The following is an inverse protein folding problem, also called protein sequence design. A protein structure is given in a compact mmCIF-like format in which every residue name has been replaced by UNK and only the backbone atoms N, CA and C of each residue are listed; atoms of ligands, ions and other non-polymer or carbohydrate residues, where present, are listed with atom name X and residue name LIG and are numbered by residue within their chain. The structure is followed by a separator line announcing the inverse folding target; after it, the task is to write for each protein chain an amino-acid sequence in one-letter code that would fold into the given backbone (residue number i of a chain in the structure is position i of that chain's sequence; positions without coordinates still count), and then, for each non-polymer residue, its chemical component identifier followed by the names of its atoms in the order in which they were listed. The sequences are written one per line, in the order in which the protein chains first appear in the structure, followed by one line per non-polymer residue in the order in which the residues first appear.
data_IF_289569482246
#
_entry.id   IF_289569482246
#
_cell.length_a   1.000
_cell.length_b   1.000
_cell.length_c   1.000
_cell.angle_alpha   90.00
_cell.angle_beta   90.00
_cell.angle_gamma   90.00
#
_symmetry.space_group_name_H-M   'P 1'
#
loop_
_entity.id
_entity.type
_entity.pdbx_description
1 polymer ?
#
# COMPACT_ATOMS: atom_id res chain seq x y z
N UNK A 1 -1.31 17.18 -0.23
CA UNK A 1 -2.33 17.94 0.95
C UNK A 1 -2.03 19.85 1.29
N UNK A 2 -0.68 20.05 0.93
CA UNK A 2 -0.70 21.73 0.13
C UNK A 2 -0.67 22.06 -0.47
N UNK A 3 -0.84 21.46 -1.80
CA UNK A 3 -1.47 21.56 -3.27
C UNK A 3 -2.53 21.50 -3.26
N UNK A 4 -3.69 21.13 -2.48
CA UNK A 4 -4.86 20.83 -2.08
C UNK A 4 -5.22 19.52 -3.21
N UNK A 5 -4.21 18.45 -2.81
CA UNK A 5 -4.50 17.08 -2.84
C UNK A 5 -5.01 16.17 -1.91
N UNK A 6 -6.06 15.38 -1.74
CA UNK A 6 -6.87 14.28 -1.09
C UNK A 6 -5.45 13.19 -1.27
N UNK A 7 -5.68 12.46 -0.19
CA UNK A 7 -4.50 11.77 0.34
C UNK A 7 -5.21 10.67 1.22
N UNK A 8 -5.08 8.92 0.41
CA UNK A 8 -5.71 7.64 0.85
C UNK A 8 -4.21 7.02 1.35
N UNK A 9 -3.40 6.93 2.80
CA UNK A 9 -2.98 5.91 2.77
C UNK A 9 -3.26 4.18 3.09
N UNK A 10 -2.68 3.26 2.12
CA UNK A 10 -2.89 2.08 2.59
C UNK A 10 -1.29 1.73 3.14
N UNK A 11 -1.56 1.38 4.28
CA UNK A 11 -0.47 0.86 4.95
C UNK A 11 -0.05 -0.74 5.35
N UNK A 12 0.86 -1.13 5.70
CA UNK A 12 1.28 -2.54 6.17
C UNK A 12 2.15 -2.40 7.17
N UNK A 13 2.28 -3.33 7.72
CA UNK A 13 3.59 -3.98 9.00
C UNK A 13 2.62 -4.29 10.45
N UNK A 14 1.04 -4.20 10.43
CA UNK A 14 0.74 -4.35 11.67
C UNK A 14 1.09 -5.64 12.73
N UNK A 15 1.36 -6.93 11.81
CA UNK A 15 1.74 -8.07 12.52
C UNK A 15 3.46 -7.19 12.79
N UNK A 16 3.96 -6.98 12.00
CA UNK A 16 5.12 -6.93 12.82
C UNK A 16 5.56 -5.90 13.81
N UNK A 17 4.73 -4.90 13.75
CA UNK A 17 4.63 -3.76 15.31
C UNK A 17 4.20 -4.59 16.15
N UNK A 18 3.40 -6.08 16.20
CA UNK A 18 2.81 -6.52 16.90
C UNK A 18 4.23 -7.78 17.77
N UNK A 19 4.86 -7.89 17.53
CA UNK A 19 5.79 -8.96 17.24
C UNK A 19 6.45 -8.56 18.89
N UNK A 20 7.07 -7.32 19.13
CA UNK A 20 7.95 -6.73 20.22
C UNK A 20 6.39 -6.77 21.67
N UNK A 21 5.53 -6.12 21.68
CA UNK A 21 4.80 -5.70 22.47
C UNK A 21 4.03 -7.52 23.04
N UNK A 22 4.05 -8.11 21.98
CA UNK A 22 3.86 -9.77 22.56
C UNK A 22 4.82 -10.28 22.88
N UNK A 23 6.06 -9.60 23.35
CA UNK A 23 7.49 -10.45 23.20
C UNK A 23 7.45 -11.86 22.52
N UNK A 24 6.98 -11.42 20.79
CA UNK A 24 7.30 -12.81 20.66
C UNK A 24 8.90 -13.16 19.90
N UNK A 25 9.47 -14.29 19.83
CA UNK A 25 10.70 -13.92 19.59
C UNK A 25 11.28 -14.51 18.30
N UNK A 26 10.17 -14.32 17.15
CA UNK A 26 10.61 -14.35 15.82
C UNK A 26 8.77 -14.33 15.17
N UNK A 27 9.14 -13.67 13.90
CA UNK A 27 7.83 -13.58 12.94
C UNK A 27 7.00 -14.93 13.50
N UNK A 28 5.36 -14.99 13.64
CA UNK A 28 4.69 -15.86 13.88
C UNK A 28 4.60 -16.35 12.44
N UNK A 29 4.22 -17.88 12.68
CA UNK A 29 3.59 -18.84 11.75
C UNK A 29 2.52 -18.97 10.91
N UNK A 30 1.38 -19.53 12.17
CA UNK A 30 0.30 -19.78 12.33
C UNK A 30 -0.46 -18.81 12.47
N UNK A 31 -1.56 -19.09 11.79
CA UNK A 31 -2.84 -17.65 11.58
C UNK A 31 -3.21 -16.97 12.69
N UNK A 32 -2.88 -17.85 13.80
CA UNK A 32 -3.95 -17.37 15.39
C UNK A 32 -2.95 -16.07 15.79
N UNK A 33 -1.82 -16.66 15.82
CA UNK A 33 -0.27 -15.87 16.19
C UNK A 33 -0.26 -14.54 15.56
N UNK A 34 -0.78 -14.56 13.81
CA UNK A 34 -0.07 -13.70 13.09
C UNK A 34 -1.91 -12.73 13.54
N UNK A 35 -2.36 -13.26 13.73
CA UNK A 35 -3.90 -12.03 13.87
C UNK A 35 -4.19 -11.72 15.25
N UNK A 36 -3.31 -12.58 16.31
CA UNK A 36 -3.14 -11.36 17.53
C UNK A 36 -1.80 -10.50 17.58
N UNK A 37 -1.07 -10.74 16.72
CA UNK A 37 0.28 -10.19 16.66
C UNK A 37 -0.52 -8.85 15.57
N UNK A 38 -1.32 -9.09 14.75
CA UNK A 38 -1.84 -7.56 13.95
C UNK A 38 -2.59 -6.68 14.91
N UNK A 39 -3.77 -7.71 15.41
CA UNK A 39 -4.41 -7.07 16.76
C UNK A 39 -3.81 -5.85 17.35
N UNK A 40 -2.55 -6.43 18.09
CA UNK A 40 -1.51 -5.87 19.02
C UNK A 40 -0.93 -4.54 17.98
N UNK A 41 -0.54 -4.87 17.31
CA UNK A 41 0.40 -4.05 16.00
C UNK A 41 -0.35 -3.10 15.58
N UNK A 42 -1.82 -2.99 15.25
CA UNK A 42 -2.25 -2.31 14.71
C UNK A 42 -2.43 -0.94 15.14
N UNK A 43 -2.68 -1.33 16.56
CA UNK A 43 -2.88 0.24 17.61
C UNK A 43 -1.60 1.10 17.60
N UNK A 44 -0.53 0.35 17.57
CA UNK A 44 0.99 0.98 17.59
C UNK A 44 1.24 1.57 16.22
N UNK A 45 0.55 1.24 14.81
CA UNK A 45 0.95 1.42 13.79
C UNK A 45 -0.34 3.01 13.87
N UNK A 46 -1.73 3.01 13.81
CA UNK A 46 -2.70 3.78 14.18
C UNK A 46 -2.00 5.02 14.58
N UNK A 47 -1.27 4.88 15.82
CA UNK A 47 -0.74 5.48 16.75
C UNK A 47 0.19 6.24 16.19
N UNK A 48 1.28 5.82 15.75
CA UNK A 48 2.68 6.42 14.28
C UNK A 48 1.80 7.26 13.67
N UNK A 49 1.17 6.68 12.98
CA UNK A 49 0.15 7.68 11.47
C UNK A 49 -0.11 9.11 12.51
N UNK A 50 -0.92 8.48 13.65
CA UNK A 50 -1.81 9.60 13.88
C UNK A 50 -0.83 11.21 14.48
N UNK A 51 0.83 10.89 14.79
CA UNK A 51 1.84 10.99 15.60
C UNK A 51 2.86 11.96 14.22
N UNK A 52 2.67 11.54 13.22
CA UNK A 52 3.44 11.72 11.82
C UNK A 52 2.00 12.85 11.47
N UNK A 53 0.89 12.35 11.27
CA UNK A 53 -0.02 13.58 10.85
C UNK A 53 -0.22 14.77 11.59
N UNK A 54 -0.20 14.54 13.10
CA UNK A 54 -0.68 15.71 13.71
C UNK A 54 0.16 16.78 13.53
N UNK A 55 1.90 16.86 13.37
CA UNK A 55 2.36 17.79 12.88
C UNK A 55 2.36 18.56 11.87
N UNK A 56 1.26 18.38 10.90
CA UNK A 56 0.39 19.03 9.87
C UNK A 56 -0.80 19.09 9.93
N UNK A 57 -0.98 19.39 11.36
CA UNK A 57 -2.83 19.77 11.79
C UNK A 57 -3.88 18.87 11.04
N UNK A 58 -3.21 17.58 10.28
CA UNK A 58 -4.06 16.57 9.85
C UNK A 58 -4.61 15.05 10.89
N UNK A 59 -5.98 15.11 10.80
CA UNK A 59 -6.07 13.70 11.89
C UNK A 59 -6.47 12.56 10.65
N UNK A 60 -5.69 11.75 11.63
CA UNK A 60 -5.37 10.17 10.18
C UNK A 60 -6.95 9.46 11.31
N UNK A 61 -7.34 8.78 10.46
CA UNK A 61 -8.49 7.89 10.48
C UNK A 61 -8.10 6.56 10.02
N UNK A 62 -8.16 5.36 10.95
CA UNK A 62 -7.89 3.91 10.98
C UNK A 62 -9.39 3.37 10.12
N UNK A 63 -8.72 2.29 8.75
CA UNK A 63 -10.03 2.02 7.96
C UNK A 63 -9.49 0.70 7.96
N UNK A 64 -10.23 -0.21 8.47
CA UNK A 64 -9.74 -1.76 8.30
C UNK A 64 -10.89 -2.63 7.33
N UNK A 65 -10.06 -3.44 6.13
CA UNK A 65 -10.71 -3.57 4.54
C UNK A 65 -10.31 -4.89 4.89
N UNK A 66 -11.26 -5.90 4.45
CA UNK A 66 -10.90 -7.27 3.31
C UNK A 66 -10.97 -6.71 1.86
N UNK A 67 -10.10 -7.92 1.06
CA UNK A 67 -10.56 -7.68 -0.47
C UNK A 67 -12.19 -8.39 -0.99
N UNK A 68 -12.41 -8.99 0.33
CA UNK A 68 -13.84 -9.34 0.47
C UNK A 68 -15.00 -8.57 0.17
N UNK A 69 -14.65 -7.16 1.00
CA UNK A 69 -15.30 -6.46 1.48
C UNK A 69 -15.46 -6.03 0.33
N UNK A 70 -14.83 -5.03 -0.45
CA UNK A 70 -14.38 -4.74 -1.38
C UNK A 70 -15.11 -5.67 -2.99
N UNK A 71 -15.13 -6.57 -2.89
CA UNK A 71 -15.56 -7.48 -3.85
C UNK A 71 -16.76 -7.64 -3.47
N UNK A 72 -17.57 -6.79 -2.26
CA UNK A 72 -19.50 -7.27 -2.09
C UNK A 72 -19.86 -6.03 -2.17
N UNK A 73 -20.67 -5.38 -3.24
CA UNK A 73 -21.12 -4.13 -3.79
C UNK A 73 -21.93 -3.73 -2.54
N UNK A 74 -22.28 -3.72 -1.83
CA UNK A 74 -23.28 -3.26 -0.24
C UNK A 74 -21.80 -3.36 0.32
N UNK A 75 -21.12 -3.61 1.08
CA UNK A 75 -20.09 -3.61 2.02
C UNK A 75 -18.93 -2.30 1.27
N UNK A 76 -18.03 -2.65 -0.47
CA UNK A 76 -18.15 -1.72 -1.14
C UNK A 76 -18.26 0.09 -0.60
N UNK A 77 -19.49 0.12 -1.30
CA UNK A 77 -20.29 0.89 -1.50
C UNK A 77 -20.21 1.69 0.08
N UNK A 78 -20.45 1.21 1.25
CA UNK A 78 -20.26 1.62 2.60
C UNK A 78 -18.67 2.27 2.95
N UNK A 79 -17.75 1.41 2.48
CA UNK A 79 -16.57 1.57 2.69
C UNK A 79 -16.28 2.88 1.87
N UNK A 80 -16.66 3.32 0.40
CA UNK A 80 -16.53 4.21 -0.39
C UNK A 80 -17.25 5.43 0.19
N UNK A 81 -18.44 5.40 1.01
CA UNK A 81 -19.01 6.37 1.28
C UNK A 81 -18.45 6.97 2.79
N UNK A 82 -17.89 5.76 3.25
CA UNK A 82 -16.77 6.45 4.50
C UNK A 82 -15.70 7.01 4.34
N UNK A 83 -14.89 6.61 3.22
CA UNK A 83 -13.61 7.14 2.60
C UNK A 83 -13.93 8.88 2.26
N UNK A 84 -15.21 8.80 1.31
CA UNK A 84 -15.32 10.14 0.93
C UNK A 84 -16.36 11.26 2.03
N UNK A 85 -17.01 10.72 2.98
CA UNK A 85 -16.94 11.42 4.28
C UNK A 85 -15.73 11.83 4.98
N UNK A 86 -14.69 10.80 5.28
CA UNK A 86 -13.33 11.68 5.73
C UNK A 86 -12.83 12.74 5.23
N UNK A 87 -12.20 12.32 3.61
CA UNK A 87 -11.78 13.21 3.20
C UNK A 87 -12.86 14.48 2.56
N UNK A 88 -13.79 14.87 2.42
CA UNK A 88 -14.36 16.07 3.16
C UNK A 88 -14.48 16.63 4.79
N UNK A 89 -14.17 15.74 5.32
CA UNK A 89 -13.60 16.49 6.59
C UNK A 89 -12.57 16.56 6.80
N UNK A 90 -11.52 16.89 6.14
CA UNK A 90 -10.20 16.87 5.82
C UNK A 90 -9.56 15.65 7.17
N UNK A 91 -10.09 14.23 6.99
CA UNK A 91 -9.40 13.19 7.63
C UNK A 91 -8.50 12.46 6.58
N UNK A 92 -7.34 12.40 6.73
CA UNK A 92 -6.70 11.63 6.63
C UNK A 92 -6.83 9.91 6.44
N UNK A 93 -7.53 8.84 5.48
CA UNK A 93 -8.29 7.82 5.59
C UNK A 93 -6.42 6.93 5.80
N UNK A 94 -6.13 5.72 7.00
CA UNK A 94 -5.28 5.04 6.91
C UNK A 94 -5.77 3.88 6.76
N UNK A 95 -5.48 3.05 5.43
CA UNK A 95 -6.20 2.04 5.04
C UNK A 95 -5.14 0.79 5.43
N UNK A 96 -5.63 -0.51 6.17
CA UNK A 96 -5.04 -1.67 6.20
C UNK A 96 -5.90 -3.06 6.10
N UNK A 97 -5.41 -3.63 5.57
CA UNK A 97 -6.44 -5.38 5.92
C UNK A 97 -6.50 -5.33 7.17
N UNK A 98 -7.86 -6.07 7.46
CA UNK A 98 -8.58 -6.71 8.57
C UNK A 98 -7.76 -7.62 8.93
N UNK A 99 -6.57 -8.04 9.28
CA UNK A 99 -5.93 -9.18 9.79
C UNK A 99 -6.73 -10.28 10.44
N UNK A 100 -7.43 -9.61 11.46
CA UNK A 100 -8.51 -10.35 12.13
C UNK A 100 -8.91 -11.42 12.05
N UNK A 101 -9.63 -10.87 10.50
CA UNK A 101 -10.78 -11.63 10.08
C UNK A 101 -9.96 -12.51 8.56
N UNK A 102 -8.74 -12.22 8.44
CA UNK A 102 -8.24 -12.61 6.92
C UNK A 102 -8.14 -14.44 7.26
N UNK A 103 -8.53 -14.85 6.32
CA UNK A 103 -8.16 -16.18 6.17
C UNK A 103 -7.02 -16.63 5.47
N UNK A 104 -6.58 -18.33 5.47
CA UNK A 104 -5.12 -18.89 4.49
C UNK A 104 -5.47 -18.74 3.57
N UNK A 105 -6.99 -18.67 2.38
CA UNK A 105 -7.04 -18.50 1.18
C UNK A 105 -6.36 -16.86 0.88
N UNK A 106 -6.38 -16.17 1.42
CA UNK A 106 -6.12 -14.57 1.63
C UNK A 106 -4.48 -14.57 2.17
N UNK A 107 -3.66 -14.09 0.69
CA UNK A 107 -2.05 -13.75 1.33
C UNK A 107 -2.02 -12.95 2.84
N UNK A 108 -1.59 -13.38 3.93
CA UNK A 108 -1.76 -12.04 4.91
C UNK A 108 -0.62 -10.86 3.80
N UNK A 109 -1.12 -10.09 4.12
CA UNK A 109 -0.40 -8.38 3.74
C UNK A 109 -0.05 -8.46 2.67
N UNK A 110 -0.88 -8.61 1.51
CA UNK A 110 -1.02 -8.34 0.18
C UNK A 110 -1.47 -6.75 0.19
N UNK A 111 -0.80 -5.70 0.94
CA UNK A 111 -1.66 -4.42 0.80
C UNK A 111 -0.97 -3.95 -0.30
N UNK A 112 -0.34 -4.07 -1.69
CA UNK A 112 -0.59 -3.51 -2.97
C UNK A 112 -1.78 -4.06 -3.36
N UNK A 113 -2.26 -5.12 -3.08
CA UNK A 113 -3.29 -5.31 -3.69
C UNK A 113 -4.69 -4.93 -3.32
N UNK A 114 -4.59 -4.50 -2.30
CA UNK A 114 -5.75 -3.79 -1.35
C UNK A 114 -5.62 -2.08 -2.02
N UNK A 115 -4.53 -1.82 -2.12
CA UNK A 115 -3.92 -0.35 -2.62
C UNK A 115 -4.61 -0.31 -4.00
N UNK A 116 -4.33 -1.23 -5.03
CA UNK A 116 -5.28 -1.03 -6.51
C UNK A 116 -6.70 -0.85 -6.03
N UNK A 117 -7.26 -2.04 -5.17
CA UNK A 117 -8.81 -1.97 -5.38
C UNK A 117 -9.47 -0.51 -4.43
N UNK A 118 -8.43 -0.08 -3.35
CA UNK A 118 -8.66 1.54 -2.88
C UNK A 118 -8.96 2.59 -3.92
N UNK A 119 -7.74 2.15 -4.51
CA UNK A 119 -7.70 3.86 -5.72
C UNK A 119 -8.42 3.00 -7.01
N UNK A 120 -9.36 2.16 -7.24
CA UNK A 120 -10.48 1.70 -7.99
C UNK A 120 -11.76 2.57 -7.36
N UNK A 121 -11.84 1.97 -6.08
CA UNK A 121 -13.06 2.18 -5.51
C UNK A 121 -13.13 3.98 -4.83
N UNK A 122 -12.34 4.42 -4.84
CA UNK A 122 -12.32 6.17 -4.76
C UNK A 122 -12.13 7.29 -5.87
N UNK A 123 -11.56 6.22 -6.79
CA UNK A 123 -11.51 6.84 -8.52
C UNK A 123 -10.25 7.77 -8.37
N UNK A 124 -9.37 7.03 -7.53
CA UNK A 124 -7.97 8.26 -7.45
C UNK A 124 -7.19 8.20 -8.70
N UNK A 125 -6.81 9.73 -8.99
CA UNK A 125 -6.19 10.10 -9.99
C UNK A 125 -4.62 9.48 -10.62
N UNK A 126 -4.09 8.75 -9.19
CA UNK A 126 -2.74 8.10 -9.31
C UNK A 126 -2.84 7.49 -8.16
N UNK A 127 -1.79 6.18 -7.75
CA UNK A 127 -1.49 5.11 -7.03
C UNK A 127 -0.10 5.32 -7.33
N UNK A 128 0.69 5.68 -6.16
CA UNK A 128 1.86 5.53 -6.07
C UNK A 128 2.14 3.85 -5.42
N UNK A 129 3.08 3.11 -5.65
CA UNK A 129 3.40 1.98 -5.23
C UNK A 129 4.78 1.87 -4.24
N UNK A 130 5.22 2.25 -3.06
CA UNK A 130 6.41 2.33 -2.31
C UNK A 130 7.30 0.83 -2.52
N UNK A 131 8.06 1.03 -2.29
CA UNK A 131 9.17 -0.15 -2.33
C UNK A 131 10.41 0.07 -2.08
N UNK A 132 11.70 -0.95 -1.85
CA UNK A 132 12.46 -0.72 -1.23
C UNK A 132 13.99 -0.78 -2.53
N UNK A 133 13.01 -0.69 -3.88
CA UNK A 133 13.67 -0.37 -4.63
C UNK A 133 13.38 0.77 -5.55
N UNK A 134 13.72 1.72 -6.86
CA UNK A 134 13.99 2.95 -6.90
C UNK A 134 12.73 2.68 -8.12
N UNK A 135 12.39 1.51 -8.69
CA UNK A 135 11.18 1.58 -9.81
C UNK A 135 11.71 0.18 -10.14
N UNK A 136 10.95 -0.38 -11.53
CA UNK A 136 10.48 -1.22 -12.15
C UNK A 136 12.06 -2.15 -13.17
N UNK A 137 12.41 -3.27 -12.97
CA UNK A 137 13.43 -3.42 -13.75
C UNK A 137 12.90 -4.88 -13.95
N UNK A 138 14.17 -5.19 -15.52
CA UNK A 138 13.62 -6.58 -15.85
C UNK A 138 14.52 -7.71 -15.16
N UNK A 139 15.07 -7.50 -14.62
CA UNK A 139 16.10 -8.49 -13.60
C UNK A 139 15.88 -7.59 -11.95
N UNK A 140 16.47 -9.17 -11.21
CA UNK A 140 16.68 -8.16 -10.00
C UNK A 140 17.92 -6.92 -10.28
N UNK A 141 17.71 -5.92 -9.55
CA UNK A 141 19.02 -5.42 -9.87
C UNK A 141 19.78 -5.26 -8.36
N UNK A 142 19.55 -5.93 -7.79
CA UNK A 142 21.24 -6.42 -6.78
C UNK A 142 21.68 -7.61 -7.97
N UNK A 143 21.51 -7.93 -8.25
CA UNK A 143 22.57 -8.64 -9.63
C UNK A 143 23.31 -8.14 -10.15
N UNK A 144 23.08 -6.83 -10.68
CA UNK A 144 24.28 -5.84 -11.03
C UNK A 144 23.78 -6.06 -12.83
N UNK A 145 22.56 -6.56 -13.19
CA UNK A 145 22.61 -6.25 -14.55
C UNK A 145 21.67 -5.82 -15.07
N UNK A 146 20.52 -5.37 -14.37
CA UNK A 146 19.24 -5.06 -14.93
C UNK A 146 19.13 -3.89 -15.15
N UNK A 147 18.26 -3.59 -15.97
CA UNK A 147 17.91 -2.81 -17.18
C UNK A 147 16.60 -1.78 -16.67
N UNK A 148 17.07 -0.85 -16.33
CA UNK A 148 15.72 0.18 -15.61
C UNK A 148 14.67 0.29 -16.33
N UNK A 149 13.32 0.11 -16.10
CA UNK A 149 11.79 0.08 -17.20
C UNK A 149 11.02 1.50 -16.47
N UNK A 150 11.36 2.82 -17.43
CA UNK A 150 10.94 3.90 -17.18
C UNK A 150 9.35 4.00 -16.79
N UNK A 151 9.07 3.45 -17.96
CA UNK A 151 7.55 3.23 -18.49
C UNK A 151 7.40 1.83 -19.15
N UNK A 152 5.73 1.55 -18.60
CA UNK A 152 5.24 0.46 -18.84
C UNK A 152 3.87 1.06 -19.98
N UNK A 153 3.61 1.24 -20.87
CA UNK A 153 2.89 1.43 -21.97
C UNK A 153 1.81 1.20 -22.20
N UNK A 154 1.73 -0.52 -22.03
CA UNK A 154 0.81 -1.99 -22.18
C UNK A 154 1.02 -3.19 -21.47
N UNK A 155 0.56 -3.68 -20.69
CA UNK A 155 0.86 -5.02 -20.10
C UNK A 155 2.09 -6.16 -20.65
N UNK A 156 1.95 -5.85 -22.18
CA UNK A 156 2.67 -6.87 -22.59
C UNK A 156 4.05 -6.78 -22.82
N UNK A 157 3.88 -5.38 -22.46
CA UNK A 157 5.79 -4.63 -22.67
C UNK A 157 6.51 -5.04 -21.46
N UNK A 158 5.73 -5.92 -20.59
CA UNK A 158 6.63 -6.85 -18.75
C UNK A 158 6.95 -7.81 -19.23
N UNK A 159 5.97 -8.93 -20.30
CA UNK A 159 6.10 -10.00 -20.53
C UNK A 159 7.18 -10.75 -20.55
N UNK A 160 7.87 -11.34 -19.53
CA UNK A 160 9.05 -12.15 -19.58
C UNK A 160 10.07 -11.15 -18.38
N UNK A 161 9.39 -10.04 -17.33
CA UNK A 161 9.93 -9.70 -16.50
C UNK A 161 10.03 -10.64 -15.48
N UNK A 162 11.38 -10.95 -15.05
CA UNK A 162 11.82 -11.50 -13.90
C UNK A 162 11.00 -11.11 -12.61
N UNK A 163 10.24 -10.69 -11.79
CA UNK A 163 9.86 -10.59 -10.92
C UNK A 163 10.14 -11.02 -9.74
N UNK A 164 11.50 -10.88 -9.06
CA UNK A 164 11.79 -11.72 -8.20
C UNK A 164 10.76 -11.74 -6.42
N UNK A 165 10.77 -12.85 -6.17
CA UNK A 165 10.14 -12.57 -4.64
C UNK A 165 10.31 -11.61 -4.07
N UNK A 166 9.50 -11.08 -3.20
CA UNK A 166 9.74 -10.27 -1.67
C UNK A 166 11.08 -10.58 -1.00
N UNK A 167 12.04 -9.28 -0.28
CA UNK A 167 12.79 -9.75 0.78
C UNK A 167 12.20 -10.35 2.05
N UNK A 168 13.19 -10.66 2.79
CA UNK A 168 13.20 -11.14 4.29
C UNK A 168 11.95 -10.55 5.58
N UNK A 169 11.72 -9.40 4.76
CA UNK A 169 10.60 -8.70 5.88
C UNK A 169 9.08 -8.44 5.16
N UNK A 170 8.74 -8.85 3.69
CA UNK A 170 7.35 -8.51 3.30
C UNK A 170 6.88 -9.78 2.80
N UNK A 171 6.13 -9.56 2.53
CA UNK A 171 5.20 -11.18 1.48
C UNK A 171 4.82 -10.55 0.55
N UNK A 172 5.06 -9.39 -0.17
CA UNK A 172 4.65 -8.12 -1.41
C UNK A 172 6.23 -7.95 -2.18
N UNK A 173 6.56 -9.05 -2.40
CA UNK A 173 7.59 -8.90 -3.64
C UNK A 173 7.42 -7.99 -4.97
N UNK A 174 8.03 -7.81 -5.98
CA UNK A 174 8.01 -7.30 -7.17
C UNK A 174 7.05 -7.85 -7.55
N UNK A 175 7.04 -9.09 -7.94
CA UNK A 175 5.75 -9.65 -8.54
C UNK A 175 4.32 -9.16 -7.95
N UNK A 176 4.17 -9.29 -7.20
CA UNK A 176 2.92 -8.75 -6.01
C UNK A 176 2.60 -7.18 -6.47
N UNK A 177 3.60 -6.34 -6.94
CA UNK A 177 3.41 -4.75 -6.71
C UNK A 177 3.16 -4.67 -7.79
N UNK A 178 3.94 -5.38 -9.21
CA UNK A 178 2.93 -5.80 -10.60
C UNK A 178 1.94 -6.31 -11.29
N UNK A 179 1.61 -6.85 -10.30
CA UNK A 179 0.49 -7.50 -10.37
C UNK A 179 -0.86 -6.72 -10.06
N UNK A 180 -0.78 -5.70 -8.75
CA UNK A 180 -1.48 -4.76 -8.40
C UNK A 180 -1.68 -3.75 -8.86
N UNK A 181 -0.16 -3.34 -9.65
CA UNK A 181 -0.38 -2.15 -11.13
C UNK A 181 -0.73 -2.03 -12.07
N UNK A 182 -0.82 -4.02 -12.70
CA UNK A 182 -1.83 -3.87 -13.67
C UNK A 182 -3.38 -3.63 -13.34
N UNK A 183 -3.75 -4.56 -12.29
CA UNK A 183 -5.06 -4.59 -11.82
C UNK A 183 -5.49 -2.64 -11.66
N UNK A 184 -4.85 -1.86 -10.87
CA UNK A 184 -5.19 -0.45 -11.13
C UNK A 184 -4.96 0.19 -12.29
N UNK A 185 -4.27 -0.26 -13.55
CA UNK A 185 -3.92 0.55 -14.71
C UNK A 185 -5.09 -0.21 -15.45
N UNK A 186 -5.84 -1.44 -15.16
CA UNK A 186 -6.89 -2.43 -15.99
C UNK A 186 -8.50 -1.15 -16.02
N UNK A 187 -8.18 -0.71 -14.22
CA UNK A 187 -9.18 0.07 -14.06
C UNK A 187 -9.42 1.96 -14.21
N UNK A 188 -7.87 2.00 -14.88
CA UNK A 188 -7.85 3.51 -15.76
C UNK A 188 -7.05 4.11 -14.53
N UNK A 189 -7.16 3.57 -13.48
CA UNK A 189 -5.79 4.67 -12.60
C UNK A 189 -4.39 4.49 -12.53
N UNK A 190 -3.84 5.20 -13.12
CA UNK A 190 -1.96 5.68 -13.33
C UNK A 190 -1.08 5.28 -12.34
N UNK A 191 -0.21 4.40 -12.20
CA UNK A 191 0.54 4.11 -11.38
C UNK A 191 2.13 4.26 -11.12
N UNK A 192 2.50 4.74 -10.08
CA UNK A 192 4.10 5.20 -9.97
C UNK A 192 5.14 4.09 -8.82
N UNK A 193 5.47 3.77 -9.55
CA UNK A 193 6.49 2.97 -8.65
C UNK A 193 7.72 3.52 -8.13
N UNK A 194 7.55 3.93 -6.98
CA UNK A 194 8.55 4.87 -6.28
C UNK A 194 9.59 4.29 -4.90
N UNK A 195 11.46 4.81 -4.77
CA UNK A 195 11.60 4.19 -3.62
C UNK A 195 11.01 4.95 -2.31
N UNK A 196 10.46 3.94 -1.18
CA UNK A 196 10.45 4.61 -0.19
C UNK A 196 11.50 5.26 0.55
N UNK A 197 12.96 5.13 0.64
CA UNK A 197 14.07 5.93 1.07
C UNK A 197 14.08 7.22 0.10
N UNK A 198 14.08 7.46 -1.05
CA UNK A 198 14.11 8.27 -2.29
C UNK A 198 12.52 9.25 -2.10
N UNK A 199 12.01 8.92 -0.77
CA UNK A 199 10.95 9.93 -0.90
C UNK A 199 10.08 11.06 -1.87
N UNK A 200 9.59 11.14 -2.17
CA UNK A 200 8.26 12.12 -2.69
C UNK A 200 8.92 13.67 -2.42
N UNK A 201 9.98 13.93 -1.86
CA UNK A 201 10.35 14.74 -1.33
C UNK A 201 10.73 15.84 -2.90
N UNK A 202 11.47 15.15 -3.25
CA UNK A 202 11.77 16.06 -5.30
C UNK A 202 10.50 16.03 -5.95
N UNK A 203 9.59 15.31 -5.86
CA UNK A 203 8.36 15.56 -6.83
C UNK A 203 7.65 16.98 -6.58
N UNK A 204 7.89 17.88 -5.67
CA UNK A 204 6.80 19.33 -4.85
C UNK A 204 7.86 20.29 -5.89
N UNK A 205 9.34 19.57 -5.73
CA UNK A 205 10.09 21.11 -6.66
C UNK A 205 9.75 21.24 -8.51
N UNK A 206 9.98 19.70 -8.44
CA UNK A 206 9.68 19.82 -9.92
C UNK A 206 8.42 20.02 -10.90
N UNK A 207 7.88 20.19 -9.71
CA UNK A 207 6.42 20.75 -10.34
C UNK A 207 6.49 22.67 -10.68
N UNK A 208 7.44 23.19 -9.63
CA UNK A 208 7.34 24.78 -10.01
C UNK A 208 8.21 24.82 -10.88
N UNK A 209 9.05 24.01 -11.74
CA UNK A 209 10.25 24.57 -12.42
C UNK A 209 9.56 23.83 -14.04
N UNK A 210 8.78 24.53 -14.41
CA UNK A 210 8.67 24.47 -16.24
C UNK A 210 7.50 23.78 -16.48
N UNK A 211 6.28 25.25 -16.69
CA UNK A 211 5.90 24.88 -18.10
C UNK A 211 4.76 26.31 -17.76
#
# INVERSE_FOLDING_TARGET
MAAGSDVFVVSSGAISAGITPLELHKRPRDIATKQAAAAVGQIELAKAWGESFSRYERTAAQVLLTASDLGKRDRARNAQNTLDRLRLLHAVPIINENDTVATDEIRFGDNDRLAALVAHLVSADALVLLSDVDGLYDSDPRQGNAVFIPEVAHPAAIEGVEAGDGGALGTGGMASKLSSALLAADAGVPVLLASSDACLLYTSDAADEGL
#
